data_IF_551849402710
#
_entry.id   IF_551849402710
#
_cell.length_a   1.000
_cell.length_b   1.000
_cell.length_c   1.000
_cell.angle_alpha   90.00
_cell.angle_beta   90.00
_cell.angle_gamma   90.00
#
_symmetry.space_group_name_H-M   'P 1'
#
loop_
_entity.id
_entity.type
_entity.pdbx_description
1 polymer ?
#
# COMPACT_ATOMS: atom_id res chain seq x y z
N UNK A 1 9.79 22.86 -7.66
CA UNK A 1 8.53 22.35 -7.32
C UNK A 1 7.82 22.49 -6.11
N UNK A 2 9.01 22.49 -5.54
CA UNK A 2 9.56 22.65 -3.45
C UNK A 2 8.20 22.62 -2.82
N UNK A 3 6.95 21.38 -3.47
CA UNK A 3 5.72 21.11 -2.40
C UNK A 3 5.70 19.99 -2.09
N UNK A 4 5.56 19.88 -0.60
CA UNK A 4 5.27 18.57 0.34
C UNK A 4 3.86 17.60 0.07
N UNK A 5 3.73 16.92 -0.63
CA UNK A 5 2.55 15.99 -1.04
C UNK A 5 1.85 15.88 0.54
N UNK A 6 0.82 16.23 0.94
CA UNK A 6 -0.08 15.85 1.98
C UNK A 6 -0.23 14.06 1.78
N UNK A 7 -0.76 13.75 0.52
CA UNK A 7 -0.93 12.42 0.41
C UNK A 7 -0.29 11.60 -0.77
N UNK A 8 0.48 10.48 -0.17
CA UNK A 8 0.72 9.74 -1.48
C UNK A 8 -0.15 8.70 -1.61
N UNK A 9 -0.51 8.68 -2.69
CA UNK A 9 -1.40 7.55 -3.48
C UNK A 9 -1.37 6.31 -4.10
N UNK A 10 -0.53 5.41 -3.39
CA UNK A 10 -0.13 4.06 -4.10
C UNK A 10 -1.11 3.24 -4.68
N UNK A 11 -1.21 3.02 -6.25
CA UNK A 11 -2.12 2.42 -6.79
C UNK A 11 -1.46 0.99 -7.28
N UNK A 12 -2.46 -0.02 -5.93
CA UNK A 12 -2.16 -1.54 -6.39
C UNK A 12 -0.61 -2.47 -6.24
N UNK A 13 -0.31 -3.23 -6.29
CA UNK A 13 1.13 -3.81 -6.19
C UNK A 13 2.62 -3.89 -6.11
N UNK A 14 2.00 -3.04 -7.55
CA UNK A 14 3.17 -2.22 -8.40
C UNK A 14 3.77 -1.04 -7.56
N UNK A 15 2.82 -0.64 -6.71
CA UNK A 15 3.18 0.52 -5.58
C UNK A 15 3.47 0.39 -4.08
N UNK A 16 3.65 -1.20 -4.04
CA UNK A 16 3.52 -1.34 -2.77
C UNK A 16 5.02 -1.26 -1.57
N UNK A 17 6.09 -0.88 -2.45
CA UNK A 17 6.99 -0.52 -1.88
C UNK A 17 7.10 0.77 -1.13
N UNK A 18 6.19 2.14 -1.69
CA UNK A 18 6.36 3.29 -1.59
C UNK A 18 6.14 3.38 0.03
N UNK A 19 5.00 2.87 0.43
CA UNK A 19 4.66 3.10 1.85
C UNK A 19 5.75 2.64 2.56
N UNK A 20 6.51 1.44 2.48
CA UNK A 20 7.69 1.65 3.06
C UNK A 20 8.66 2.34 3.05
N UNK A 21 9.07 2.72 1.50
CA UNK A 21 10.49 3.51 1.99
C UNK A 21 9.86 4.75 2.02
N UNK A 22 8.36 5.45 2.51
CA UNK A 22 7.99 7.00 3.11
C UNK A 22 8.50 6.48 4.74
N UNK A 23 7.51 5.51 4.96
CA UNK A 23 7.56 5.03 6.48
C UNK A 23 9.38 4.78 6.89
N UNK A 24 10.00 4.77 6.18
CA UNK A 24 11.82 4.56 6.13
C UNK A 24 13.03 5.22 5.78
N UNK A 25 13.63 5.17 4.89
CA UNK A 25 14.05 5.97 3.51
C UNK A 25 13.95 7.10 3.95
N UNK A 26 12.58 7.49 3.11
CA UNK A 26 12.45 9.09 3.23
C UNK A 26 11.62 9.87 4.62
N UNK A 27 11.79 8.62 5.72
CA UNK A 27 11.09 9.19 6.93
C UNK A 27 11.01 10.61 7.58
N UNK A 28 12.67 10.63 7.31
CA UNK A 28 13.16 12.28 7.77
C UNK A 28 13.41 13.17 6.55
N UNK A 29 13.22 13.10 5.30
CA UNK A 29 12.92 14.08 4.08
C UNK A 29 11.88 14.83 4.50
N UNK A 30 12.61 16.20 4.67
CA UNK A 30 11.34 17.59 4.89
C UNK A 30 10.62 17.57 4.11
N UNK A 31 10.44 17.14 2.69
CA UNK A 31 9.75 16.83 1.74
C UNK A 31 8.43 15.92 2.03
N UNK A 32 8.85 15.01 2.54
CA UNK A 32 7.51 13.72 3.08
C UNK A 32 7.60 13.29 3.99
N UNK A 33 8.10 13.73 5.05
CA UNK A 33 8.38 13.52 6.99
C UNK A 33 6.59 13.56 7.02
N UNK A 34 5.76 14.41 6.35
CA UNK A 34 4.23 14.22 7.13
C UNK A 34 3.47 13.72 5.79
N UNK A 35 3.98 13.55 4.89
CA UNK A 35 2.93 12.61 3.93
C UNK A 35 2.44 11.19 4.28
N UNK A 36 1.27 11.77 4.13
CA UNK A 36 -0.01 10.41 4.72
C UNK A 36 0.24 8.96 3.37
N UNK A 37 0.08 7.75 3.48
CA UNK A 37 -0.35 6.63 2.46
C UNK A 37 -1.68 6.42 2.32
N UNK A 38 -2.10 6.43 1.13
CA UNK A 38 -3.48 5.49 0.92
C UNK A 38 -2.46 4.27 -0.32
N UNK A 39 -2.72 3.06 -0.05
CA UNK A 39 -2.56 2.18 -0.94
C UNK A 39 -4.13 1.17 -1.08
N UNK A 40 -4.57 1.58 -2.60
CA UNK A 40 -5.17 1.23 -3.40
C UNK A 40 -5.17 -0.43 -3.74
N UNK A 41 -5.98 -1.63 -3.55
CA UNK A 41 -5.90 -2.99 -3.86
C UNK A 41 -6.81 -3.04 -4.90
N UNK A 42 -6.70 -3.51 -6.35
CA UNK A 42 -7.52 -4.16 -7.42
C UNK A 42 -7.52 -5.42 -6.94
N UNK A 43 -9.04 -6.03 -7.70
CA UNK A 43 -9.15 -7.39 -7.66
C UNK A 43 -8.61 -8.64 -9.19
N UNK A 44 -7.47 -7.64 -9.19
CA UNK A 44 -6.63 -8.33 -10.38
C UNK A 44 -5.07 -9.40 -10.11
N UNK A 45 -5.65 -9.99 -9.29
CA UNK A 45 -4.43 -11.18 -8.78
C UNK A 45 -3.83 -11.90 -10.33
N UNK A 46 -2.87 -12.65 -9.64
CA UNK A 46 -2.36 -13.41 -11.14
C UNK A 46 -1.44 -14.61 -9.97
N UNK A 47 -1.53 -15.54 -10.70
CA UNK A 47 -0.80 -16.85 -9.77
C UNK A 47 0.82 -16.84 -10.29
N UNK A 48 1.39 -16.51 -11.28
CA UNK A 48 2.44 -16.35 -11.42
C UNK A 48 3.72 -15.94 -10.30
N UNK A 49 4.89 -15.93 -10.47
CA UNK A 49 5.68 -15.53 -8.96
C UNK A 49 7.12 -15.22 -10.12
N UNK A 50 7.36 -13.87 -8.96
CA UNK A 50 8.47 -12.92 -9.49
C UNK A 50 9.97 -13.66 -9.27
N UNK A 51 10.76 -13.84 -10.40
CA UNK A 51 12.33 -14.12 -10.56
C UNK A 51 13.04 -13.59 -9.63
N UNK A 52 14.51 -14.20 -9.26
CA UNK A 52 15.10 -13.79 -8.17
C UNK A 52 14.86 -13.61 -6.90
N UNK A 53 15.77 -12.79 -5.80
CA UNK A 53 15.10 -12.36 -4.86
C UNK A 53 14.58 -11.21 -4.41
N UNK A 54 13.79 -10.68 -4.29
CA UNK A 54 12.99 -9.27 -4.19
C UNK A 54 13.31 -9.04 -3.45
N UNK A 55 14.12 -9.46 -2.35
CA UNK A 55 14.15 -8.83 -0.89
C UNK A 55 15.61 -8.36 -0.75
N UNK A 56 16.27 -8.48 -1.74
CA UNK A 56 17.64 -7.95 -2.23
C UNK A 56 17.81 -6.83 -3.11
N UNK A 57 16.75 -6.85 -4.25
CA UNK A 57 16.10 -5.30 -5.36
C UNK A 57 15.28 -4.53 -4.34
N UNK A 58 14.25 -5.24 -3.35
CA UNK A 58 14.04 -3.63 -2.62
C UNK A 58 14.94 -2.89 -1.46
N UNK A 59 15.75 -3.87 -1.18
CA UNK A 59 16.53 -3.24 -0.28
C UNK A 59 16.58 -1.62 0.22
N UNK A 60 16.85 -0.75 0.68
CA UNK A 60 17.75 0.41 0.93
C UNK A 60 18.75 -0.27 2.49
N UNK A 61 19.09 1.32 2.47
CA UNK A 61 20.29 1.58 3.58
C UNK A 61 19.61 1.00 5.16
N UNK A 62 18.15 1.86 5.29
CA UNK A 62 17.33 2.33 6.58
C UNK A 62 16.50 1.07 6.34
N UNK A 63 16.63 -0.19 5.77
CA UNK A 63 15.40 -1.14 5.88
C UNK A 63 16.06 -2.40 5.97
N UNK A 64 15.95 -3.43 7.20
CA UNK A 64 15.87 -4.75 7.63
C UNK A 64 15.59 -5.45 6.85
N UNK A 65 16.41 -6.71 7.05
CA UNK A 65 15.22 -7.81 5.70
C UNK A 65 13.93 -8.28 6.34
N UNK A 66 14.16 -7.92 7.76
CA UNK A 66 12.35 -8.56 8.60
C UNK A 66 11.04 -7.95 8.01
N UNK A 67 11.66 -6.16 7.90
CA UNK A 67 10.44 -5.49 7.06
C UNK A 67 10.48 -5.70 5.36
N UNK A 68 10.91 -6.41 5.08
CA UNK A 68 10.65 -6.64 3.93
C UNK A 68 10.55 -8.05 3.91
N UNK A 69 10.07 -9.03 4.81
CA UNK A 69 9.93 -10.70 4.71
C UNK A 69 8.63 -11.27 4.21
N UNK A 70 7.54 -9.75 3.62
CA UNK A 70 6.45 -10.63 2.88
C UNK A 70 6.86 -10.60 1.63
N UNK A 71 7.73 -10.25 1.01
CA UNK A 71 8.42 -10.20 -0.61
C UNK A 71 9.34 -11.57 -0.65
N UNK A 72 9.72 -12.10 0.58
CA UNK A 72 9.82 -13.56 0.54
C UNK A 72 9.60 -14.84 0.05
N UNK A 73 7.69 -14.43 -0.03
CA UNK A 73 6.73 -15.04 -0.89
C UNK A 73 7.10 -15.28 -2.86
N UNK A 74 8.22 -14.31 -3.20
CA UNK A 74 7.84 -13.70 -4.67
C UNK A 74 6.47 -13.90 -5.56
N UNK A 75 5.68 -13.54 -4.92
CA UNK A 75 4.38 -12.99 -5.55
C UNK A 75 3.75 -11.93 -5.48
N UNK A 76 2.56 -11.86 -6.26
CA UNK A 76 1.53 -10.62 -5.56
C UNK A 76 1.43 -10.50 -4.48
N UNK A 77 0.78 -11.34 -3.52
CA UNK A 77 0.21 -11.77 -2.37
C UNK A 77 1.36 -10.96 -1.52
N UNK A 78 2.50 -11.25 -1.20
CA UNK A 78 3.87 -10.41 -1.34
C UNK A 78 3.80 -8.96 -1.48
N UNK A 79 3.25 -8.47 -2.04
CA UNK A 79 3.41 -7.21 -2.21
C UNK A 79 2.61 -6.46 -1.84
N UNK A 80 0.95 -7.04 -2.01
CA UNK A 80 -0.21 -6.53 -1.59
C UNK A 80 -0.13 -6.44 0.05
N UNK A 81 0.58 -7.68 0.87
CA UNK A 81 0.62 -7.60 1.99
C UNK A 81 1.75 -6.52 2.24
N UNK A 82 2.75 -6.20 1.96
CA UNK A 82 3.64 -5.14 2.37
C UNK A 82 3.52 -3.79 2.23
N UNK A 83 2.38 -3.48 1.02
CA UNK A 83 2.20 -2.40 1.11
C UNK A 83 0.77 -1.79 1.53
N UNK A 84 -0.04 -3.02 2.05
CA UNK A 84 -0.85 -3.07 3.51
C UNK A 84 -0.10 -2.81 4.61
N UNK A 85 0.76 -3.54 5.01
CA UNK A 85 1.75 -3.19 6.58
C UNK A 85 2.33 -1.66 6.29
N UNK A 86 2.33 -1.50 5.46
CA UNK A 86 2.97 -0.13 5.52
C UNK A 86 2.15 1.26 5.50
N UNK A 87 1.37 0.74 4.77
CA UNK A 87 0.41 2.14 4.25
C UNK A 87 -0.32 2.52 5.73
N UNK A 88 -0.41 4.05 5.45
CA UNK A 88 -1.98 4.36 6.91
C UNK A 88 -2.59 4.15 6.15
N UNK A 89 -3.30 4.46 5.43
CA UNK A 89 -5.01 3.43 4.85
C UNK A 89 -5.02 2.79 3.74
N UNK A 90 -5.51 2.04 3.81
CA UNK A 90 -5.78 0.54 2.45
C UNK A 90 -7.34 0.85 2.18
N UNK A 91 -7.37 1.31 0.97
CA UNK A 91 -8.78 1.09 -0.25
C UNK A 91 -8.44 -0.39 -0.70
N UNK A 92 -10.26 -1.03 -0.27
CA UNK A 92 -10.73 -1.88 -1.60
C UNK A 92 -11.54 -1.13 -2.53
N UNK A 93 -10.80 -1.49 -3.64
CA UNK A 93 -11.45 -0.98 -4.60
C UNK A 93 -12.83 -1.43 -5.33
N UNK A 94 -12.94 -2.62 -4.63
CA UNK A 94 -14.39 -3.24 -4.93
C UNK A 94 -15.00 -3.92 -4.12
N UNK A 95 -16.26 -4.37 -3.76
CA UNK A 95 -17.09 -5.50 -2.91
C UNK A 95 -16.47 -6.80 -2.92
N UNK A 96 -16.27 -7.37 -4.08
CA UNK A 96 -16.20 -8.89 -4.34
C UNK A 96 -14.53 -8.55 -5.06
N UNK A 97 -13.90 -9.89 -4.50
CA UNK A 97 -12.50 -9.91 -4.26
C UNK A 97 -12.43 -11.47 -4.41
N UNK A 98 -10.80 -12.34 -4.75
CA UNK A 98 -10.61 -13.46 -4.53
C UNK A 98 -10.73 -13.81 -3.67
N UNK A 99 -11.21 -15.32 -2.89
CA UNK A 99 -10.94 -15.30 -1.56
C UNK A 99 -9.50 -15.41 -0.84
N UNK A 100 -8.29 -15.31 -1.61
CA UNK A 100 -7.33 -14.69 -1.23
C UNK A 100 -6.89 -13.84 -0.53
N UNK A 101 -7.23 -12.35 -1.76
CA UNK A 101 -7.33 -11.24 -1.58
C UNK A 101 -8.25 -11.08 -0.11
N UNK A 102 -9.34 -11.63 -0.15
CA UNK A 102 -10.48 -11.32 0.99
C UNK A 102 -9.71 -11.79 2.27
N UNK A 103 -8.76 -12.83 2.42
CA UNK A 103 -8.28 -13.76 3.36
C UNK A 103 -6.77 -12.34 4.00
N UNK A 104 -6.37 -11.81 2.89
CA UNK A 104 -5.24 -10.46 2.75
C UNK A 104 -6.13 -9.76 3.68
N UNK A 105 -7.08 -9.61 3.67
CA UNK A 105 -7.97 -8.10 4.32
C UNK A 105 -8.26 -8.60 5.78
N UNK A 106 -8.46 -9.41 5.46
CA UNK A 106 -9.29 -10.04 7.35
C UNK A 106 -7.73 -10.05 8.38
N UNK A 107 -6.63 -10.38 7.57
CA UNK A 107 -5.23 -10.57 8.60
C UNK A 107 -5.21 -9.35 8.86
N UNK A 108 -5.57 -8.52 8.25
CA UNK A 108 -4.89 -6.97 8.25
C UNK A 108 -6.32 -5.81 9.06
N UNK A 109 -7.25 -6.18 8.91
CA UNK A 109 -8.17 -5.67 9.42
C UNK A 109 -8.32 -4.78 10.98
N UNK A 110 -7.59 -6.03 11.57
CA UNK A 110 -7.22 -5.46 12.88
C UNK A 110 -6.35 -4.51 13.17
N UNK A 111 -5.65 -4.27 12.10
CA UNK A 111 -4.10 -4.08 12.68
C UNK A 111 -3.91 -2.48 12.10
N UNK A 112 -4.87 -2.13 11.27
CA UNK A 112 -4.68 -1.40 9.85
C UNK A 112 -6.11 -0.69 9.86
N UNK A 113 -6.41 0.64 8.91
CA UNK A 113 -7.55 1.13 8.90
C UNK A 113 -7.75 0.21 7.41
N UNK A 114 -8.91 -0.16 7.18
CA UNK A 114 -9.62 -0.53 5.86
C UNK A 114 -10.97 0.32 5.42
N UNK A 115 -10.77 1.10 4.51
CA UNK A 115 -11.82 1.93 3.94
C UNK A 115 -12.45 1.28 2.15
N UNK A 116 -13.31 1.53 2.18
CA UNK A 116 -13.55 0.61 0.64
C UNK A 116 -14.20 2.01 -0.14
N UNK A 117 -13.86 2.22 -1.73
CA UNK A 117 -14.30 2.70 -2.33
C UNK A 117 -14.32 2.02 -3.60
N UNK A 118 -15.76 1.86 -4.02
CA UNK A 118 -15.70 1.49 -5.23
C UNK A 118 -15.91 2.14 -6.41
N UNK A 119 -16.08 1.63 -7.38
CA UNK A 119 -15.71 2.21 -8.85
C UNK A 119 -16.95 2.79 -9.38
N UNK A 120 -18.21 3.24 -8.61
CA UNK A 120 -19.39 3.71 -9.55
C UNK A 120 -19.33 5.06 -9.11
N UNK A 121 -20.52 6.08 -9.44
CA UNK A 121 -20.71 7.47 -9.80
C UNK A 121 -20.35 8.21 -8.92
N UNK A 122 -19.60 7.86 -7.44
CA UNK A 122 -19.69 7.98 -6.36
C UNK A 122 -18.23 7.99 -6.15
N UNK A 123 -17.28 7.23 -7.04
CA UNK A 123 -16.09 7.32 -6.71
C UNK A 123 -14.88 8.72 -6.55
N UNK A 124 -15.16 9.98 -7.03
CA UNK A 124 -14.60 11.11 -6.97
C UNK A 124 -14.75 11.44 -5.96
N UNK A 125 -16.17 11.40 -5.70
CA UNK A 125 -16.68 12.11 -4.02
C UNK A 125 -16.33 11.01 -3.03
N UNK A 126 -15.76 9.80 -2.95
CA UNK A 126 -15.49 8.87 -2.25
C UNK A 126 -14.17 9.10 -1.53
N UNK A 127 -13.20 9.31 -3.05
CA UNK A 127 -12.18 9.36 -2.68
C UNK A 127 -11.61 11.05 -2.12
N UNK A 128 -12.66 12.15 -2.47
CA UNK A 128 -12.36 13.56 -2.26
C UNK A 128 -12.46 13.43 -0.42
N UNK A 129 -13.77 12.56 -0.09
CA UNK A 129 -13.94 12.99 1.25
C UNK A 129 -13.09 12.06 1.98
N UNK A 130 -12.17 10.75 1.45
CA UNK A 130 -11.13 9.95 2.12
C UNK A 130 -9.99 10.88 2.51
N UNK A 131 -9.50 11.85 1.32
CA UNK A 131 -7.93 12.97 1.20
C UNK A 131 -8.33 13.62 2.26
N UNK A 132 -9.45 14.61 2.62
CA UNK A 132 -9.89 15.26 3.51
C UNK A 132 -10.21 14.72 4.61
N UNK A 133 -10.23 13.41 4.99
CA UNK A 133 -10.20 13.13 6.38
C UNK A 133 -8.80 12.99 6.76
N UNK A 134 -8.31 12.29 5.62
CA UNK A 134 -6.37 11.81 6.12
C UNK A 134 -5.55 13.17 6.06
N UNK A 135 -5.93 14.67 5.74
CA UNK A 135 -5.31 15.88 5.52
C UNK A 135 -5.24 16.62 6.55
N UNK A 136 -6.41 16.21 7.69
CA UNK A 136 -6.86 16.84 9.39
C UNK A 136 -6.14 15.86 10.21
#
# INVERSE_FOLDING_TARGET
>A
LGWSPDIVHCNDWMTSLIPLYLKTTYKKDPVFKDAKSVFTVYNNEFLDKFEGNLVEKAKMLDIDDEMLKELKSNDFSGFVKLGMEYADTVVRSDEDFSDNLNGLFKEYASRKRLSQVAADENLLSSYQALYDELSH
#
